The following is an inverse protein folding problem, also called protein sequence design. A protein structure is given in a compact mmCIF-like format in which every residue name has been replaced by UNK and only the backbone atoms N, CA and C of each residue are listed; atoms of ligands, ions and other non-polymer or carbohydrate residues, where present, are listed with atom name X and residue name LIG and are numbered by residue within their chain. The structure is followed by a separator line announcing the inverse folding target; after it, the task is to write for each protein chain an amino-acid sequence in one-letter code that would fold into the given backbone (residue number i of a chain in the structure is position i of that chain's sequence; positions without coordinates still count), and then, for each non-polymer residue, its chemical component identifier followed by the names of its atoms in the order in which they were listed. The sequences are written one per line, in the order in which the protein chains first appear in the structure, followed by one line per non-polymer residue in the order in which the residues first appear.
data_IF_934067740837
#
_entry.id   IF_934067740837
#
_cell.length_a   1.000
_cell.length_b   1.000
_cell.length_c   1.000
_cell.angle_alpha   90.00
_cell.angle_beta   90.00
_cell.angle_gamma   90.00
#
_symmetry.space_group_name_H-M   'P 1'
#
loop_
_entity.id
_entity.type
_entity.pdbx_description
1 polymer ?
#
# COMPACT_ATOMS: atom_id res chain seq x y z
N UNK A 1 -29.92 -11.89 -0.01
CA UNK A 1 -29.87 -10.72 -0.36
C UNK A 1 -28.58 -10.03 0.97
N UNK A 2 -27.28 -10.53 0.60
CA UNK A 2 -26.23 -10.40 1.38
C UNK A 2 -25.17 -10.85 1.48
N UNK A 3 -23.78 -10.04 0.28
CA UNK A 3 -23.07 -10.73 -0.47
C UNK A 3 -22.11 -9.69 -0.83
N UNK A 4 -22.86 -7.81 -1.10
CA UNK A 4 -21.77 -7.15 -1.70
C UNK A 4 -21.06 -6.39 -0.99
N UNK A 5 -21.19 -5.51 0.76
CA UNK A 5 -20.66 -5.27 1.39
C UNK A 5 -19.24 -6.20 1.60
N UNK A 6 -18.96 -7.44 1.52
CA UNK A 6 -17.96 -8.63 2.02
C UNK A 6 -16.91 -8.41 0.65
N UNK A 7 -17.68 -8.53 -0.60
CA UNK A 7 -16.38 -8.55 -1.57
C UNK A 7 -15.41 -7.45 -1.63
N UNK A 8 -16.19 -6.32 -1.00
CA UNK A 8 -15.09 -5.30 -1.13
C UNK A 8 -13.91 -5.65 -0.32
N UNK A 9 -14.06 -6.39 0.77
CA UNK A 9 -12.58 -6.94 1.91
C UNK A 9 -11.78 -7.64 1.16
N UNK A 10 -12.21 -8.69 0.97
CA UNK A 10 -12.15 -9.78 0.21
C UNK A 10 -10.68 -9.56 -1.23
N UNK A 11 -11.47 -8.65 -2.17
CA UNK A 11 -10.74 -8.82 -3.46
C UNK A 11 -9.38 -7.50 -2.82
N UNK A 12 -9.43 -6.70 -1.81
CA UNK A 12 -8.82 -5.83 -1.46
C UNK A 12 -8.08 -6.26 -0.77
N UNK A 13 -8.01 -7.46 0.07
CA UNK A 13 -6.69 -8.38 0.86
C UNK A 13 -6.08 -9.01 -0.24
N UNK A 14 -6.57 -9.69 -1.36
CA UNK A 14 -5.40 -10.39 -2.51
C UNK A 14 -4.77 -9.45 -3.17
N UNK A 15 -5.32 -8.03 -3.28
CA UNK A 15 -4.62 -7.11 -3.98
C UNK A 15 -3.34 -6.77 -3.49
N UNK A 16 -3.68 -6.23 -1.92
CA UNK A 16 -2.98 -6.33 -0.94
C UNK A 16 -2.00 -7.29 -1.02
N UNK A 17 -2.11 -8.53 -0.78
CA UNK A 17 -1.34 -9.53 -0.97
C UNK A 17 -0.07 -9.70 -2.29
N UNK A 18 -0.68 -9.33 -3.30
CA UNK A 18 -0.26 -9.46 -4.42
C UNK A 18 1.32 -8.12 -4.55
N UNK A 19 0.50 -7.11 -4.19
CA UNK A 19 1.57 -5.60 -4.09
C UNK A 19 2.70 -6.14 -3.05
N UNK A 20 2.64 -6.79 -1.65
CA UNK A 20 3.26 -7.12 -0.86
C UNK A 20 4.77 -7.96 -1.82
N UNK A 21 4.39 -8.88 -2.65
CA UNK A 21 4.61 -10.07 -3.22
C UNK A 21 5.66 -9.36 -4.21
N UNK A 22 5.14 -8.43 -4.93
CA UNK A 22 5.55 -7.59 -5.99
C UNK A 22 6.84 -6.29 -5.45
N UNK A 23 6.36 -5.81 -4.04
CA UNK A 23 7.32 -5.31 -3.66
C UNK A 23 8.69 -5.79 -2.44
N UNK A 24 8.46 -6.62 -2.32
CA UNK A 24 9.41 -7.40 -1.70
C UNK A 24 10.11 -8.04 -2.47
N UNK A 25 10.16 -8.31 -3.75
CA UNK A 25 10.76 -8.53 -4.90
C UNK A 25 10.50 -10.56 -5.07
N UNK A 26 9.23 -10.81 -4.62
CA UNK A 26 8.44 -12.34 -4.59
C UNK A 26 8.27 -12.65 -6.07
N UNK A 27 7.64 -11.72 -6.43
CA UNK A 27 7.66 -11.59 -7.67
C UNK A 27 7.97 -10.49 -8.49
N UNK A 28 9.06 -10.60 -9.42
CA UNK A 28 10.18 -10.19 -10.40
C UNK A 28 9.09 -8.97 -11.17
N UNK A 29 10.06 -7.63 -11.33
CA UNK A 29 8.81 -7.25 -12.67
C UNK A 29 8.87 -7.58 -14.22
N UNK A 30 7.84 -7.72 -14.58
CA UNK A 30 7.68 -8.26 -15.93
C UNK A 30 7.79 -10.00 -16.08
N UNK A 31 7.19 -10.62 -14.64
CA UNK A 31 7.41 -11.92 -14.55
C UNK A 31 5.81 -12.07 -14.64
N UNK A 32 5.50 -13.11 -15.32
CA UNK A 32 4.06 -14.08 -15.55
C UNK A 32 3.19 -13.81 -14.11
N UNK A 33 2.10 -13.92 -14.10
CA UNK A 33 1.82 -14.18 -12.62
C UNK A 33 1.14 -15.42 -13.06
N UNK A 34 0.71 -15.89 -11.98
CA UNK A 34 0.00 -17.49 -11.92
C UNK A 34 -1.85 -17.44 -12.31
N UNK A 35 -2.19 -18.42 -13.00
CA UNK A 35 -3.18 -18.00 -13.41
C UNK A 35 -4.72 -18.32 -13.13
N UNK A 36 -5.60 -17.46 -12.80
CA UNK A 36 -6.91 -16.96 -12.41
C UNK A 36 -7.49 -18.01 -11.59
N UNK A 37 -7.39 -18.89 -11.41
CA UNK A 37 -7.49 -20.76 -11.44
C UNK A 37 -6.69 -20.77 -9.62
N UNK A 38 -5.76 -20.68 -9.38
CA UNK A 38 -4.47 -21.09 -9.42
C UNK A 38 -4.41 -20.01 -7.81
N UNK A 39 -4.25 -18.51 -8.36
CA UNK A 39 -4.32 -17.51 -7.48
C UNK A 39 -5.88 -18.06 -6.45
N UNK A 40 -7.15 -18.05 -7.29
CA UNK A 40 -8.12 -18.02 -6.49
C UNK A 40 -8.16 -19.07 -5.55
N UNK A 41 -7.03 -20.11 -5.71
CA UNK A 41 -7.06 -21.21 -4.69
C UNK A 41 -6.26 -20.59 -3.54
N UNK A 42 -5.33 -20.69 -3.90
CA UNK A 42 -3.79 -20.09 -3.11
C UNK A 42 -4.55 -19.34 -2.15
N UNK A 43 -5.17 -17.90 -2.50
CA UNK A 43 -5.71 -17.04 -1.30
C UNK A 43 -7.48 -17.43 -1.03
N UNK A 44 -7.98 -18.56 -1.01
CA UNK A 44 -9.18 -19.19 -0.78
C UNK A 44 -9.97 -18.17 -1.05
N UNK A 45 -10.30 -17.53 -2.13
CA UNK A 45 -11.28 -16.40 -2.87
C UNK A 45 -11.82 -17.25 -4.00
N UNK A 46 -13.49 -16.69 -3.91
CA UNK A 46 -13.84 -17.16 -5.50
C UNK A 46 -13.03 -16.74 -6.55
N UNK A 47 -13.39 -16.89 -7.61
CA UNK A 47 -12.91 -17.08 -9.15
C UNK A 47 -13.23 -15.25 -9.17
N UNK A 48 -14.54 -14.65 -9.14
CA UNK A 48 -14.80 -13.43 -9.61
C UNK A 48 -14.26 -12.38 -9.07
N UNK A 49 -13.88 -12.71 -7.60
CA UNK A 49 -13.41 -11.86 -6.61
C UNK A 49 -11.72 -11.76 -6.87
N UNK A 50 -11.24 -12.82 -7.06
CA UNK A 50 -9.55 -12.67 -7.71
C UNK A 50 -10.20 -12.19 -9.31
N UNK A 51 -10.39 -12.02 -9.93
CA UNK A 51 -10.78 -11.30 -11.63
C UNK A 51 -11.10 -9.91 -10.81
N UNK A 52 -11.78 -9.46 -10.02
CA UNK A 52 -11.70 -8.02 -9.50
C UNK A 52 -10.87 -7.59 -8.62
N UNK A 53 -9.89 -8.59 -7.84
CA UNK A 53 -8.48 -8.40 -7.06
C UNK A 53 -7.58 -7.68 -8.29
N UNK A 54 -7.32 -8.81 -9.29
CA UNK A 54 -6.49 -8.73 -10.64
C UNK A 54 -7.03 -7.16 -11.53
N UNK A 55 -8.07 -6.77 -12.14
CA UNK A 55 -8.08 -5.68 -12.66
C UNK A 55 -8.41 -4.56 -11.83
N UNK A 56 -8.25 -4.61 -10.25
CA UNK A 56 -8.06 -3.66 -9.46
C UNK A 56 -6.43 -3.08 -9.67
N UNK A 57 -5.35 -4.58 -9.99
CA UNK A 57 -4.20 -4.16 -9.93
C UNK A 57 -3.36 -3.52 -11.50
N UNK A 58 -4.54 -3.91 -12.54
CA UNK A 58 -4.21 -3.40 -13.73
C UNK A 58 -4.17 -1.99 -13.75
N UNK A 59 -5.72 -1.36 -12.65
CA UNK A 59 -6.21 -0.09 -12.93
C UNK A 59 -5.20 1.08 -12.05
N UNK A 60 -4.18 0.46 -11.18
CA UNK A 60 -3.67 0.85 -9.90
C UNK A 60 -1.95 0.43 -10.79
N UNK A 61 -2.02 0.01 -11.79
CA UNK A 61 -0.35 0.07 -12.90
C UNK A 61 0.47 -1.06 -12.11
N UNK A 62 0.03 -1.76 -11.23
CA UNK A 62 0.93 -2.96 -10.79
C UNK A 62 1.04 -3.96 -11.84
N UNK A 63 -0.13 -4.35 -12.33
CA UNK A 63 -0.55 -6.03 -13.39
C UNK A 63 -0.81 -5.00 -14.86
N UNK A 64 0.21 -5.77 -15.64
CA UNK A 64 0.07 -5.07 -17.53
C UNK A 64 -0.72 -6.78 -17.92
N UNK A 65 -1.75 -6.93 -18.59
CA UNK A 65 -2.37 -7.88 -19.29
C UNK A 65 -1.61 -7.44 -20.84
N UNK A 66 -0.96 -8.89 -21.33
CA UNK A 66 -0.05 -8.69 -22.12
C UNK A 66 -0.77 -9.87 -23.58
N UNK A 67 -1.50 -9.65 -24.51
CA UNK A 67 -2.67 -10.57 -25.65
C UNK A 67 -1.67 -11.53 -25.55
N UNK A 68 -2.69 -12.67 -25.30
CA UNK A 68 -2.42 -14.24 -25.76
C UNK A 68 -1.69 -14.93 -24.87
N UNK A 69 -0.92 -14.12 -23.99
CA UNK A 69 0.04 -14.68 -22.68
C UNK A 69 -0.33 -14.95 -21.38
N UNK A 70 -1.15 -13.88 -20.76
CA UNK A 70 -1.64 -13.32 -19.48
C UNK A 70 -1.42 -12.29 -19.44
N UNK A 71 -1.27 -12.04 -17.53
CA UNK A 71 -1.31 -10.92 -17.07
C UNK A 71 0.16 -10.89 -16.49
N UNK A 72 1.05 -9.92 -16.14
CA UNK A 72 2.20 -9.73 -16.02
C UNK A 72 2.40 -8.61 -14.85
N UNK A 73 3.44 -9.20 -13.92
CA UNK A 73 3.88 -8.02 -12.68
C UNK A 73 4.46 -6.32 -14.20
N UNK A 74 3.93 -5.22 -14.14
CA UNK A 74 4.31 -4.32 -14.21
C UNK A 74 5.95 -4.24 -14.63
N UNK A 75 6.70 -3.72 -15.65
CA UNK A 75 8.12 -3.20 -15.59
C UNK A 75 8.42 -2.67 -14.98
N UNK A 76 7.92 -1.56 -14.24
CA UNK A 76 7.77 -0.29 -13.61
C UNK A 76 6.68 -0.20 -12.51
N UNK A 77 6.30 -1.45 -11.67
CA UNK A 77 5.30 -0.96 -10.79
C UNK A 77 5.23 0.02 -9.94
N UNK A 78 4.11 1.05 -9.29
CA UNK A 78 4.34 1.95 -8.23
C UNK A 78 4.86 1.09 -7.16
N UNK A 79 5.72 2.17 -6.40
CA UNK A 79 6.14 2.19 -5.22
C UNK A 79 4.97 2.12 -4.04
N UNK A 80 5.37 1.09 -3.18
CA UNK A 80 3.76 1.20 -2.05
C UNK A 80 4.28 2.04 -1.51
N UNK A 81 2.93 2.75 -1.01
CA UNK A 81 3.71 4.26 -0.08
C UNK A 81 2.70 3.70 1.25
N UNK A 82 3.45 3.74 2.33
CA UNK A 82 3.20 3.24 3.69
C UNK A 82 1.88 3.72 3.63
N UNK A 83 0.90 2.86 4.12
CA UNK A 83 -0.50 3.66 4.48
C UNK A 83 -0.20 4.45 5.50
N UNK A 84 -0.27 5.71 5.75
CA UNK A 84 -0.21 6.56 7.19
C UNK A 84 -1.53 6.39 7.45
N UNK A 85 -1.61 6.74 8.66
CA UNK A 85 -2.97 6.13 9.54
C UNK A 85 -3.24 7.44 9.70
N UNK A 86 -4.45 7.91 10.49
CA UNK A 86 -4.50 9.43 11.06
C UNK A 86 -3.65 9.09 12.54
N UNK A 87 -4.02 8.12 13.24
CA UNK A 87 -3.25 8.11 14.36
C UNK A 87 -1.59 8.51 14.31
N UNK A 88 -1.07 7.94 13.31
CA UNK A 88 0.41 8.03 12.82
C UNK A 88 0.67 9.54 12.68
N UNK A 89 -0.24 10.15 11.95
CA UNK A 89 -0.49 11.90 11.44
C UNK A 89 -0.70 12.76 12.83
N UNK A 90 -1.60 12.09 14.03
CA UNK A 90 -1.96 12.42 15.24
C UNK A 90 -0.43 12.41 15.96
N UNK A 91 0.32 11.35 16.32
CA UNK A 91 1.23 10.75 17.14
C UNK A 91 2.30 12.39 16.40
N UNK A 92 2.90 12.53 15.26
CA UNK A 92 3.95 12.62 14.79
C UNK A 92 3.64 14.64 15.03
N UNK A 93 2.38 15.01 14.88
CA UNK A 93 2.03 16.20 15.10
C UNK A 93 2.33 16.31 16.55
N UNK A 94 2.18 15.37 17.80
CA UNK A 94 2.71 15.95 18.84
C UNK A 94 3.93 16.01 19.34
N UNK A 95 4.49 15.12 18.77
CA UNK A 95 5.40 14.97 18.58
C UNK A 95 6.74 16.47 18.04
N UNK A 96 6.01 16.78 16.88
CA UNK A 96 6.84 17.94 16.39
C UNK A 96 6.22 19.63 17.48
N UNK A 97 4.64 19.40 17.75
CA UNK A 97 4.78 20.57 18.78
C UNK A 97 5.39 20.65 20.29
N UNK A 98 5.56 19.47 20.75
CA UNK A 98 6.16 19.36 21.54
C UNK A 98 8.10 19.44 21.40
N UNK A 99 8.65 19.24 20.15
CA UNK A 99 10.08 19.78 19.90
C UNK A 99 10.02 21.32 19.57
N UNK A 100 8.89 21.52 19.07
CA UNK A 100 9.00 23.35 18.61
C UNK A 100 8.84 24.34 20.12
N UNK A 101 8.34 23.45 21.32
CA UNK A 101 7.51 24.59 22.57
C UNK A 101 9.47 24.18 23.03
N UNK A 102 10.17 23.08 23.02
CA UNK A 102 11.41 22.81 23.34
C UNK A 102 12.37 23.55 22.67
N UNK A 103 12.32 23.68 21.58
CA UNK A 103 13.14 24.58 20.90
C UNK A 103 13.25 26.30 21.16
N UNK A 104 11.91 26.47 21.49
CA UNK A 104 11.58 28.01 21.70
C UNK A 104 11.90 28.35 23.00
N UNK A 105 11.80 27.68 24.64
CA UNK A 105 12.40 27.84 25.35
C UNK A 105 13.96 27.43 25.62
N UNK A 106 14.40 26.93 24.79
CA UNK A 106 16.16 26.86 24.30
C UNK A 106 16.43 28.72 23.95
N UNK A 107 15.62 28.69 22.88
CA UNK A 107 15.76 30.43 22.54
C UNK A 107 16.08 31.16 23.65
N UNK A 108 14.66 31.74 23.90
CA UNK A 108 14.29 32.75 24.97
C UNK A 108 15.47 32.76 26.33
N UNK A 109 16.10 31.21 26.74
CA UNK A 109 17.19 31.41 27.88
C UNK A 109 18.56 32.05 26.93
N UNK A 110 18.50 32.07 25.57
CA UNK A 110 19.86 31.94 24.97
C UNK A 110 19.64 33.53 25.23
N UNK A 111 18.78 34.33 24.58
CA UNK A 111 18.02 35.62 24.13
C UNK A 111 18.66 36.39 25.83
N UNK A 112 17.97 36.05 26.17
CA UNK A 112 18.19 36.38 28.14
C UNK A 112 19.36 36.36 28.52
N UNK A 113 20.19 35.79 27.99
CA UNK A 113 21.59 35.47 28.53
C UNK A 113 22.91 36.30 27.77
N UNK A 114 22.01 36.84 26.81
CA UNK A 114 23.13 37.55 25.31
C UNK A 114 22.97 39.51 25.60
N UNK A 115 21.75 39.30 26.78
CA UNK A 115 21.22 40.63 26.97
C UNK A 115 21.70 41.41 28.43
N UNK A 116 22.94 40.58 29.08
CA UNK A 116 23.19 40.75 30.13
C UNK A 116 25.16 40.79 29.88
#
# INVERSE_FOLDING_TARGET
MGSEAAGLAAYERVAASIRTAVASGELAPGERLPGNRDLAQQHKVSLPTLQRAVALLQEEGWLVPRASVGVYVSDDPPKEQPVVTLTDIRRAVVELRTAVSAIEERLDRLEDASDR
#
